data_IF_192304506678
#
_entry.id   IF_192304506678
#
_cell.length_a   1.000
_cell.length_b   1.000
_cell.length_c   1.000
_cell.angle_alpha   90.00
_cell.angle_beta   90.00
_cell.angle_gamma   90.00
#
_symmetry.space_group_name_H-M   'P 1'
#
loop_
_entity.id
_entity.type
_entity.pdbx_description
1 polymer ?
#
# COMPACT_ATOMS: atom_id res chain seq x y z
N UNK A 1 4.11 7.81 -6.19
CA UNK A 1 5.32 6.49 -5.99
C UNK A 1 4.26 5.31 -5.21
N UNK A 2 4.28 5.88 -3.61
CA UNK A 2 3.39 4.87 -2.60
C UNK A 2 2.51 4.16 -3.03
N UNK A 3 1.55 4.89 -3.16
CA UNK A 3 -0.08 4.16 -3.79
C UNK A 3 1.19 2.56 -4.80
N UNK A 4 1.58 3.08 -5.94
CA UNK A 4 1.80 1.81 -6.73
C UNK A 4 2.73 1.06 -6.00
N UNK A 5 3.41 1.35 -5.30
CA UNK A 5 4.14 0.30 -4.25
C UNK A 5 3.26 -0.74 -3.64
N UNK A 6 1.97 -0.04 -3.04
CA UNK A 6 1.12 -0.51 -2.00
C UNK A 6 0.39 -1.69 -3.11
N UNK A 7 -0.05 -1.34 -4.32
CA UNK A 7 -0.75 -2.38 -5.11
C UNK A 7 0.00 -3.25 -5.50
N UNK A 8 1.14 -3.41 -5.99
CA UNK A 8 2.30 -4.30 -5.81
C UNK A 8 2.26 -5.13 -4.76
N UNK A 9 2.52 -4.66 -3.73
CA UNK A 9 2.72 -5.59 -1.96
C UNK A 9 1.33 -6.20 -2.05
N UNK A 10 0.35 -5.41 -2.43
CA UNK A 10 -1.01 -6.08 -2.36
C UNK A 10 -1.75 -7.03 -3.04
N UNK A 11 -1.02 -7.16 -4.09
CA UNK A 11 -1.14 -8.01 -5.68
C UNK A 11 0.09 -9.45 -4.63
N UNK A 12 0.88 -9.15 -4.08
CA UNK A 12 1.87 -10.41 -3.64
C UNK A 12 1.40 -11.25 -2.51
N UNK A 13 1.08 -10.15 -1.81
CA UNK A 13 0.46 -10.69 -0.51
C UNK A 13 -0.93 -11.31 -0.73
N UNK A 14 -1.62 -11.14 -1.17
CA UNK A 14 -3.21 -11.53 -1.92
C UNK A 14 -2.98 -12.36 -2.69
N UNK A 15 -2.05 -13.02 -3.34
CA UNK A 15 -1.65 -14.23 -4.39
C UNK A 15 -1.70 -15.60 -3.31
N UNK A 16 -0.82 -15.05 -2.18
CA UNK A 16 -0.97 -15.97 -0.75
C UNK A 16 -2.17 -16.06 -0.04
N UNK A 17 -3.42 -16.07 -0.40
CA UNK A 17 -4.53 -16.00 0.01
C UNK A 17 -5.16 -16.82 -0.79
N UNK A 18 -6.23 -18.20 -0.18
CA UNK A 18 -6.92 -18.78 -1.59
C UNK A 18 -7.63 -18.12 -2.20
N UNK A 19 -7.78 -17.43 -2.80
CA UNK A 19 -8.55 -16.46 -3.75
C UNK A 19 -7.90 -16.54 -4.89
N UNK A 20 -8.48 -16.28 -6.32
CA UNK A 20 -8.17 -16.34 -7.57
C UNK A 20 -7.99 -14.43 -8.35
N UNK A 21 -7.24 -14.39 -8.50
CA UNK A 21 -7.32 -13.17 -9.49
C UNK A 21 -8.16 -12.72 -10.87
N UNK A 22 -8.73 -12.36 -11.14
CA UNK A 22 -9.05 -12.08 -12.40
C UNK A 22 -8.59 -10.80 -13.34
N UNK A 23 -7.67 -10.53 -14.07
CA UNK A 23 -7.01 -9.75 -14.66
C UNK A 23 -6.90 -8.52 -15.90
N UNK A 24 -8.03 -10.13 -16.41
CA UNK A 24 -8.65 -9.37 -17.51
C UNK A 24 -9.62 -8.70 -17.58
N UNK A 25 -9.85 -7.54 -18.13
CA UNK A 25 -10.57 -6.48 -18.34
C UNK A 25 -12.18 -7.31 -18.55
N UNK A 26 -12.25 -7.95 -19.40
CA UNK A 26 -13.45 -8.22 -20.13
C UNK A 26 -13.96 -9.34 -19.18
N UNK A 27 -13.11 -10.33 -18.79
CA UNK A 27 -13.33 -11.33 -17.64
C UNK A 27 -13.55 -10.92 -16.73
N UNK A 28 -13.22 -9.63 -16.25
CA UNK A 28 -14.21 -8.89 -14.92
C UNK A 28 -15.30 -8.40 -15.12
N UNK A 29 -15.60 -7.74 -16.42
CA UNK A 29 -16.82 -7.62 -16.52
C UNK A 29 -18.43 -8.87 -16.84
N UNK A 30 -17.60 -9.97 -17.26
CA UNK A 30 -18.10 -11.41 -16.95
C UNK A 30 -18.68 -12.03 -16.27
N UNK A 31 -17.39 -11.79 -15.27
CA UNK A 31 -17.76 -12.15 -13.77
C UNK A 31 -18.70 -11.24 -13.07
N UNK A 32 -19.03 -10.46 -12.89
CA UNK A 32 -20.11 -9.34 -12.71
C UNK A 32 -21.42 -9.88 -12.68
N UNK A 33 -21.43 -9.99 -14.87
CA UNK A 33 -23.13 -10.58 -15.15
C UNK A 33 -23.27 -12.03 -14.84
N UNK A 34 -22.53 -12.54 -15.29
CA UNK A 34 -22.53 -14.48 -14.74
C UNK A 34 -23.20 -14.56 -13.42
N UNK A 35 -22.73 -13.11 -12.57
CA UNK A 35 -23.15 -13.17 -11.02
C UNK A 35 -24.74 -12.35 -11.18
N UNK A 36 -25.28 -12.08 -11.89
CA UNK A 36 -26.50 -11.61 -11.90
C UNK A 36 -26.54 -9.82 -11.83
N UNK A 37 -25.67 -9.54 -12.01
CA UNK A 37 -24.87 -7.86 -12.09
C UNK A 37 -25.24 -7.43 -13.54
N UNK A 38 -26.38 -6.36 -13.56
CA UNK A 38 -26.09 -5.52 -15.07
C UNK A 38 -25.26 -4.72 -15.30
N UNK A 39 -24.27 -4.94 -16.45
CA UNK A 39 -23.40 -4.16 -16.84
C UNK A 39 -23.77 -2.78 -17.06
N UNK A 40 -25.19 -2.30 -16.56
CA UNK A 40 -25.22 -0.72 -16.38
C UNK A 40 -25.06 -0.60 -14.63
N UNK A 41 -24.91 -1.05 -14.09
CA UNK A 41 -24.40 -1.02 -12.77
C UNK A 41 -23.21 -1.15 -12.27
N UNK A 42 -22.33 -1.76 -13.05
CA UNK A 42 -20.31 -1.41 -12.93
C UNK A 42 -20.03 0.07 -13.43
N UNK A 43 -18.96 0.17 -12.83
CA UNK A 43 -18.33 1.24 -12.90
C UNK A 43 -18.26 1.85 -14.43
N UNK A 44 -18.74 2.63 -14.80
CA UNK A 44 -18.39 3.55 -16.17
C UNK A 44 -17.50 4.09 -16.49
N UNK A 45 -17.28 4.22 -17.38
CA UNK A 45 -16.09 5.11 -18.13
C UNK A 45 -16.51 5.17 -19.84
N UNK A 46 -16.82 6.57 -19.86
CA UNK A 46 -16.93 7.21 -21.48
C UNK A 46 -18.42 6.44 -22.13
N UNK A 47 -19.60 5.67 -21.12
CA UNK A 47 -20.60 5.04 -21.01
C UNK A 47 -20.44 3.38 -21.21
N UNK A 48 -19.44 2.72 -21.03
CA UNK A 48 -18.96 1.50 -21.00
C UNK A 48 -18.35 0.76 -19.58
N UNK A 49 -18.37 -0.44 -19.11
CA UNK A 49 -17.75 -0.73 -17.90
C UNK A 49 -16.57 -0.40 -18.08
N UNK A 50 -15.87 -0.27 -17.15
CA UNK A 50 -14.48 0.17 -16.43
C UNK A 50 -13.96 -0.56 -15.18
N UNK A 51 -13.24 -1.68 -15.48
CA UNK A 51 -12.57 -2.19 -14.53
C UNK A 51 -10.99 -2.46 -14.24
N UNK A 52 -10.43 -1.46 -15.43
CA UNK A 52 -8.88 -2.17 -15.57
C UNK A 52 -8.26 -1.82 -14.68
N UNK A 53 -8.68 -0.54 -13.95
CA UNK A 53 -7.67 -0.42 -12.85
C UNK A 53 -7.73 -0.55 -11.29
N UNK A 54 -8.92 -1.71 -11.57
CA UNK A 54 -8.97 -1.82 -10.25
C UNK A 54 -8.54 -3.72 -9.79
N UNK A 55 -8.50 -3.84 -8.97
CA UNK A 55 -7.97 -5.79 -8.41
C UNK A 55 -9.65 -6.23 -8.15
N UNK A 56 -10.06 -7.24 -9.27
CA UNK A 56 -11.44 -8.13 -8.69
C UNK A 56 -10.45 -9.82 -8.26
N UNK A 57 -11.49 -10.42 -8.03
CA UNK A 57 -10.98 -11.57 -6.96
C UNK A 57 -11.96 -12.60 -6.38
N UNK A 58 -11.65 -14.00 -7.04
CA UNK A 58 -12.66 -15.00 -6.52
C UNK A 58 -12.49 -15.07 -4.76
N UNK A 59 -12.97 -14.80 -4.06
CA UNK A 59 -13.08 -15.47 -2.46
C UNK A 59 -13.21 -16.88 -2.60
N UNK A 60 -13.02 -17.57 -1.62
CA UNK A 60 -13.24 -18.58 -0.72
C UNK A 60 -14.48 -19.19 -0.23
N UNK A 61 -14.90 -18.09 -0.06
CA UNK A 61 -16.58 -18.24 0.57
C UNK A 61 -17.47 -18.00 -1.27
N UNK A 62 -17.05 -17.91 -2.30
CA UNK A 62 -17.60 -18.14 -3.60
C UNK A 62 -18.31 -16.61 -3.79
N UNK A 63 -17.61 -15.22 -2.69
CA UNK A 63 -17.93 -14.29 -3.35
C UNK A 63 -17.04 -13.06 -4.08
N UNK A 64 -17.51 -12.56 -4.65
CA UNK A 64 -16.69 -11.32 -5.73
C UNK A 64 -16.00 -10.01 -4.70
N UNK A 65 -14.83 -10.70 -4.92
CA UNK A 65 -14.25 -9.11 -3.94
C UNK A 65 -13.49 -8.29 -4.97
N UNK A 66 -13.48 -7.04 -4.69
CA UNK A 66 -13.07 -5.72 -5.55
C UNK A 66 -12.37 -5.28 -4.58
N UNK A 67 -11.08 -4.81 -4.69
CA UNK A 67 -9.96 -4.26 -4.03
C UNK A 67 -9.01 -2.62 -4.42
N UNK A 68 -9.54 -2.15 -3.75
CA UNK A 68 -8.19 -0.52 -4.12
C UNK A 68 -7.85 -0.07 -3.53
N UNK A 69 -6.64 0.54 -3.62
CA UNK A 69 -5.05 0.67 -2.88
C UNK A 69 -5.71 2.18 -2.11
N UNK A 70 -4.83 2.39 -0.60
CA UNK A 70 -5.25 3.17 -0.25
C UNK A 70 -4.44 4.51 -0.87
N UNK A 71 -4.52 5.39 -1.14
CA UNK A 71 -3.45 6.74 -1.25
C UNK A 71 -3.37 7.37 -0.20
N UNK A 72 -1.85 8.13 0.35
CA UNK A 72 -1.84 8.12 1.16
C UNK A 72 -2.16 9.71 1.87
N UNK A 73 -2.00 10.24 0.20
CA UNK A 73 -2.07 11.87 0.32
C UNK A 73 -3.88 12.45 -0.01
N UNK A 74 -4.46 11.13 0.12
CA UNK A 74 -6.01 11.71 -0.11
C UNK A 74 -6.73 11.23 1.19
N UNK A 75 -7.84 12.20 1.79
CA UNK A 75 -8.67 11.93 2.59
C UNK A 75 -9.47 10.42 2.79
N UNK A 76 -8.98 9.92 3.56
CA UNK A 76 -9.91 8.74 4.12
C UNK A 76 -11.25 8.86 3.85
N UNK A 77 -11.90 9.78 4.73
CA UNK A 77 -13.34 9.95 3.84
C UNK A 77 -13.66 10.12 2.67
N UNK A 78 -12.55 10.99 1.36
CA UNK A 78 -13.01 11.52 0.51
C UNK A 78 -12.80 10.09 -0.39
N UNK A 79 -11.93 9.28 0.40
CA UNK A 79 -11.51 8.30 -0.21
C UNK A 79 -12.74 6.77 -0.63
N UNK A 80 -13.21 7.16 0.41
CA UNK A 80 -14.27 5.79 1.25
C UNK A 80 -15.27 6.10 0.03
N UNK A 81 -16.03 7.49 0.13
CA UNK A 81 -17.10 7.91 -0.69
C UNK A 81 -17.35 7.79 -2.02
N UNK A 82 -15.91 8.17 -2.48
CA UNK A 82 -15.60 8.09 -4.05
C UNK A 82 -15.75 6.27 -4.62
N UNK A 83 -15.19 5.61 -3.66
CA UNK A 83 -15.30 3.83 -4.04
C UNK A 83 -16.50 3.22 -3.45
N UNK A 84 -17.37 3.52 -2.53
CA UNK A 84 -18.80 3.62 -2.32
C UNK A 84 -19.55 4.06 -3.66
N UNK A 85 -19.57 4.98 -3.81
CA UNK A 85 -19.81 5.61 -4.72
C UNK A 85 -19.87 5.14 -6.18
N UNK A 86 -18.86 4.74 -6.48
CA UNK A 86 -18.54 3.62 -7.53
C UNK A 86 -18.66 2.51 -7.74
N UNK A 87 -18.77 1.84 -6.13
CA UNK A 87 -19.54 0.32 -6.60
C UNK A 87 -20.44 0.04 -5.71
N UNK A 88 -21.07 1.20 -5.13
CA UNK A 88 -22.55 1.01 -4.63
C UNK A 88 -23.49 0.25 -5.41
N UNK A 89 -23.40 1.19 -6.62
CA UNK A 89 -24.63 0.16 -7.35
C UNK A 89 -24.56 -1.22 -7.71
N UNK A 90 -23.77 -1.53 -7.38
CA UNK A 90 -23.53 -3.31 -7.52
C UNK A 90 -24.27 -3.76 -5.87
N UNK A 91 -23.88 -2.70 -4.90
CA UNK A 91 -24.69 -3.32 -3.88
C UNK A 91 -26.23 -4.04 -3.98
N UNK A 92 -26.89 -3.30 -4.87
CA UNK A 92 -28.35 -3.65 -4.78
C UNK A 92 -28.52 -5.40 -6.05
N UNK A 93 -27.49 -5.23 -6.27
CA UNK A 93 -27.75 -6.59 -6.95
C UNK A 93 -27.05 -7.82 -6.85
N UNK A 94 -26.03 -7.65 -6.26
CA UNK A 94 -24.86 -8.63 -5.67
C UNK A 94 -24.94 -8.44 -4.43
N UNK A 95 -25.37 -8.37 -3.28
CA UNK A 95 -25.86 -8.05 -1.99
C UNK A 95 -24.66 -9.31 -1.30
N UNK A 96 -25.42 -10.34 -1.11
CA UNK A 96 -23.92 -11.10 -0.19
C UNK A 96 -23.53 -11.72 -0.63
N UNK A 97 -22.68 -11.33 -2.21
CA UNK A 97 -21.50 -12.20 -3.16
C UNK A 97 -20.76 -10.98 -3.40
N UNK A 98 -20.70 -9.32 -3.03
CA UNK A 98 -19.76 -8.60 -3.14
C UNK A 98 -18.68 -8.55 -1.82
N UNK A 99 -17.78 -8.38 -1.97
CA UNK A 99 -17.10 -7.87 -0.97
C UNK A 99 -16.20 -6.78 -1.35
N UNK A 100 -16.18 -5.38 -1.07
CA UNK A 100 -15.17 -4.47 -1.39
C UNK A 100 -13.85 -4.21 -0.10
N UNK A 101 -13.28 -4.39 -0.30
CA UNK A 101 -11.65 -4.05 -0.21
C UNK A 101 -10.76 -2.77 -0.05
N UNK A 102 -10.13 -2.48 1.21
CA UNK A 102 -9.74 -0.92 0.84
C UNK A 102 -7.99 -1.64 1.39
N UNK A 103 -7.08 -2.29 0.42
CA UNK A 103 -5.73 -2.12 0.92
C UNK A 103 -5.16 -0.98 1.41
N UNK A 104 -4.49 -1.24 3.15
CA UNK A 104 -3.83 0.41 3.44
C UNK A 104 -2.42 -0.66 4.15
N UNK A 105 -1.61 0.68 4.06
CA UNK A 105 0.08 0.34 4.00
C UNK A 105 0.27 0.10 5.42
N UNK A 106 -0.47 0.85 7.08
CA UNK A 106 -0.42 0.58 7.75
C UNK A 106 -1.60 0.67 8.53
N UNK A 107 -1.59 0.18 9.97
CA UNK A 107 -2.48 -0.04 11.08
C UNK A 107 -3.51 1.12 11.12
N UNK A 108 -2.91 2.54 11.52
CA UNK A 108 -2.97 3.83 11.80
C UNK A 108 -4.34 4.04 10.44
N UNK A 109 -3.96 3.95 9.25
CA UNK A 109 -4.82 4.33 8.10
C UNK A 109 -6.31 3.45 8.38
N UNK A 110 -5.90 1.69 8.35
CA UNK A 110 -6.87 0.85 8.35
C UNK A 110 -7.98 1.20 9.55
N UNK A 111 -7.70 1.54 10.85
CA UNK A 111 -8.43 2.07 12.01
C UNK A 111 -9.60 3.17 11.51
N UNK A 112 -8.44 3.88 10.85
CA UNK A 112 -9.37 5.41 10.35
C UNK A 112 -10.66 5.09 9.52
N UNK A 113 -10.47 4.24 8.01
CA UNK A 113 -11.39 3.70 7.70
C UNK A 113 -12.50 2.98 8.90
N UNK A 114 -12.04 2.19 9.31
CA UNK A 114 -12.95 1.32 10.40
C UNK A 114 -14.16 2.01 11.32
N UNK A 115 -13.26 3.31 11.91
CA UNK A 115 -14.42 4.18 12.54
C UNK A 115 -15.21 4.99 11.53
N UNK A 116 -14.55 5.50 9.99
CA UNK A 116 -15.58 6.28 9.45
C UNK A 116 -16.81 5.26 8.88
N UNK A 117 -16.73 3.83 9.26
CA UNK A 117 -18.17 3.25 8.53
C UNK A 117 -19.50 3.36 9.66
N UNK A 118 -18.27 3.83 11.01
CA UNK A 118 -19.61 3.99 11.87
C UNK A 118 -20.08 5.99 11.80
N UNK A 119 -19.44 6.64 10.64
CA UNK A 119 -19.48 7.88 10.95
C UNK A 119 -21.29 8.38 10.85
N UNK A 120 -21.85 9.20 11.51
CA UNK A 120 -23.12 9.53 11.12
C UNK A 120 -23.43 9.99 9.65
N UNK A 121 -22.35 10.95 9.25
CA UNK A 121 -22.39 11.54 7.68
C UNK A 121 -21.96 9.95 6.51
N UNK A 122 -21.63 9.13 6.98
CA UNK A 122 -21.31 7.96 5.78
C UNK A 122 -22.63 6.57 6.35
N UNK A 123 -23.13 7.17 7.26
CA UNK A 123 -24.32 6.25 7.56
C UNK A 123 -25.47 6.55 6.87
N UNK A 124 -25.77 8.50 6.76
CA UNK A 124 -26.37 8.89 5.89
C UNK A 124 -26.26 9.16 4.40
N UNK A 125 -25.56 8.75 3.97
CA UNK A 125 -25.29 8.90 2.47
C UNK A 125 -25.46 7.41 1.97
N UNK A 126 -24.94 6.47 2.29
CA UNK A 126 -24.64 5.37 2.26
C UNK A 126 -26.24 4.44 2.66
N UNK A 127 -26.93 4.32 3.81
CA UNK A 127 -27.73 3.93 4.29
C UNK A 127 -27.84 2.83 4.04
N UNK A 128 -26.12 1.89 4.45
CA UNK A 128 -25.89 0.40 4.46
C UNK A 128 -24.95 0.55 5.24
N UNK A 129 -24.80 -1.03 6.64
CA UNK A 129 -24.14 -1.04 7.26
C UNK A 129 -22.87 -1.74 6.18
N UNK A 130 -21.84 -0.56 6.49
CA UNK A 130 -20.40 -0.43 5.47
C UNK A 130 -19.85 -2.09 5.87
N UNK A 131 -19.82 -1.77 7.37
CA UNK A 131 -18.74 -2.81 7.70
C UNK A 131 -18.66 -4.52 7.49
N UNK A 132 -19.93 -4.75 6.81
CA UNK A 132 -20.68 -5.69 6.38
C UNK A 132 -19.75 -6.31 4.75
N UNK A 133 -19.83 -4.86 4.46
CA UNK A 133 -19.29 -5.15 2.84
C UNK A 133 -17.99 -4.36 2.34
N UNK A 134 -17.14 -3.70 3.12
CA UNK A 134 -16.37 -3.12 3.43
C UNK A 134 -15.50 -3.15 3.91
N UNK A 135 -14.25 -3.64 3.71
CA UNK A 135 -13.08 -4.08 4.79
C UNK A 135 -12.08 -3.32 5.16
N UNK A 136 -11.30 -2.79 5.51
CA UNK A 136 -9.64 -2.37 5.33
C UNK A 136 -9.27 -3.67 5.71
N UNK A 137 -8.08 -4.06 4.64
CA UNK A 137 -7.15 -4.87 4.53
C UNK A 137 -5.51 -3.91 5.37
N UNK A 138 -5.08 -4.05 6.21
CA UNK A 138 -4.05 -3.61 6.42
C UNK A 138 -2.84 -4.82 5.63
N UNK A 139 -1.99 -4.00 5.24
CA UNK A 139 -1.22 -5.23 4.47
C UNK A 139 -0.06 -5.45 5.80
N UNK A 140 0.15 -7.03 5.18
CA UNK A 140 1.72 -7.08 6.07
C UNK A 140 2.83 -6.45 5.71
N UNK A 141 3.59 -5.93 6.78
CA UNK A 141 4.67 -4.80 6.57
C UNK A 141 5.31 -5.19 4.94
N UNK A 142 5.98 -4.42 4.01
CA UNK A 142 6.26 -4.05 2.70
C UNK A 142 7.08 -5.55 2.92
N UNK A 143 7.10 -6.68 1.59
CA UNK A 143 8.29 -7.10 1.36
C UNK A 143 9.35 -6.39 1.49
N UNK A 144 10.41 -6.46 2.40
CA UNK A 144 11.78 -5.30 2.59
C UNK A 144 12.53 -5.63 0.77
N UNK A 145 12.31 -6.35 0.17
CA UNK A 145 12.67 -6.51 -0.97
C UNK A 145 12.65 -5.37 -2.04
N UNK A 146 11.25 -4.98 -1.85
CA UNK A 146 10.75 -3.63 -3.29
C UNK A 146 11.50 -2.99 -2.95
N UNK A 147 11.44 -2.20 -1.70
CA UNK A 147 11.47 -0.62 -1.15
C UNK A 147 13.22 -0.69 -1.18
N UNK A 148 14.08 -2.06 -0.98
CA UNK A 148 15.31 -2.32 -0.95
C UNK A 148 16.11 -1.91 -2.31
N UNK A 149 15.24 -2.21 -3.22
CA UNK A 149 15.43 -1.88 -5.09
C UNK A 149 15.44 -0.51 -5.36
N UNK A 150 14.27 0.10 -4.84
CA UNK A 150 14.32 1.56 -5.13
C UNK A 150 15.20 2.79 -4.29
N UNK A 151 15.54 2.00 -2.94
CA UNK A 151 16.85 3.10 -2.69
C UNK A 151 17.71 1.92 -2.34
N UNK A 152 19.12 1.74 -2.83
CA UNK A 152 20.21 0.82 -2.88
C UNK A 152 20.50 1.38 -1.68
N UNK A 153 20.89 0.59 -0.71
CA UNK A 153 20.93 0.88 0.74
C UNK A 153 22.80 1.16 0.72
N UNK A 154 22.95 2.78 0.77
CA UNK A 154 24.43 2.78 0.76
C UNK A 154 24.66 1.80 1.97
N UNK A 155 25.47 1.61 1.25
CA UNK A 155 26.58 0.35 2.31
C UNK A 155 27.26 1.28 3.42
N UNK A 156 26.58 1.34 4.51
CA UNK A 156 27.77 1.27 5.42
C UNK A 156 28.27 1.03 5.72
N UNK A 157 29.26 0.46 5.26
CA UNK A 157 30.58 -0.52 5.12
C UNK A 157 31.54 0.32 5.40
N UNK A 158 32.33 0.76 6.37
CA UNK A 158 33.62 0.73 6.13
C UNK A 158 34.02 2.13 6.81
N UNK A 159 33.21 2.98 7.46
CA UNK A 159 34.09 3.76 8.18
C UNK A 159 34.01 4.17 9.82
N UNK A 160 34.37 2.86 10.27
CA UNK A 160 34.46 2.68 12.03
C UNK A 160 35.51 2.15 12.70
N UNK A 161 36.40 1.89 12.01
CA UNK A 161 37.88 1.47 13.11
C UNK A 161 38.90 2.33 11.63
N UNK A 162 38.74 3.60 11.79
CA UNK A 162 40.00 4.26 10.99
C UNK A 162 40.07 5.83 11.74
N UNK A 163 39.96 6.05 13.30
CA UNK A 163 40.03 7.18 14.08
C UNK A 163 40.28 6.66 15.49
N UNK A 164 41.09 5.36 15.33
CA UNK A 164 41.31 4.75 16.95
C UNK A 164 42.99 4.59 16.83
N UNK A 165 43.62 5.19 16.19
CA UNK A 165 45.26 4.45 15.92
C UNK A 165 45.84 6.07 15.77
N UNK A 166 45.48 7.07 16.44
CA UNK A 166 45.97 8.49 16.31
C UNK A 166 45.53 9.02 17.72
N UNK A 167 46.20 8.26 19.09
CA UNK A 167 45.99 9.48 20.31
C UNK A 167 46.21 8.46 21.00
N UNK A 168 47.52 7.63 20.68
CA UNK A 168 48.77 7.03 21.44
C UNK A 168 49.98 7.36 21.42
N UNK A 169 50.81 8.43 20.97
CA UNK A 169 52.16 8.60 21.58
C UNK A 169 52.78 9.62 22.57
N UNK A 170 53.06 9.35 23.61
CA UNK A 170 53.74 10.62 24.82
C UNK A 170 54.94 11.17 24.11
N UNK A 171 55.00 12.16 24.56
CA UNK A 171 56.06 13.51 24.45
C UNK A 171 57.45 12.78 24.81
N UNK A 172 58.00 12.22 24.01
CA UNK A 172 59.49 12.40 24.11
C UNK A 172 60.77 13.27 23.43
N UNK A 173 60.98 14.61 24.55
CA UNK A 173 62.86 14.95 24.94
C UNK A 173 63.54 15.04 23.54
N UNK A 174 62.93 16.47 22.94
CA UNK A 174 64.22 17.33 21.89
C UNK A 174 65.28 17.58 22.73
N UNK A 175 66.06 16.30 22.30
CA UNK A 175 67.58 16.11 22.50
C UNK A 175 68.45 17.45 21.46
N UNK A 176 69.18 17.91 22.22
CA UNK A 176 70.45 18.86 21.20
C UNK A 176 71.36 18.58 20.21
N UNK A 177 72.23 19.61 19.67
CA UNK A 177 73.07 19.19 18.71
C UNK A 177 73.11 19.12 17.20
N UNK A 178 73.34 19.66 16.38
CA UNK A 178 74.88 20.45 16.06
C UNK A 178 74.52 21.29 15.18
N UNK A 179 75.46 22.33 15.49
CA UNK A 179 75.68 23.33 14.58
C UNK A 179 76.43 24.70 14.79
N UNK A 180 77.60 24.42 14.86
CA UNK A 180 79.01 25.55 14.83
C UNK A 180 79.29 25.86 13.81
N UNK A 181 79.20 27.01 13.15
CA UNK A 181 79.47 27.92 12.06
C UNK A 181 80.42 28.77 12.80
N UNK A 182 81.44 29.19 13.46
CA UNK A 182 82.23 30.60 13.91
C UNK A 182 82.64 31.54 12.55
N UNK A 183 82.16 32.41 12.71
CA UNK A 183 83.49 33.35 11.59
C UNK A 183 83.30 34.72 12.52
N UNK A 184 84.48 34.98 12.94
CA UNK A 184 84.82 36.66 13.35
C UNK A 184 86.57 36.63 12.05
#
# INVERSE_FOLDING_TARGET
MQARLLAVNFYLEARRWPAEFILDHEQKVATFTEAGCPSSALPQRGGKPYLWEDFVLWLVDGRIGVAIVDQPHSSTFSQLRHFIRRFGPLFQHMQNKLQLLIATGNQSRARLYGRLFHHPTVWKIFHLELETVVRPYCLRAPMLSVARLQYPTRQREATRQHVRLIESEEPTELLYCDGLIHNN
#
